data_IF_096943354052
#
_entry.id   IF_096943354052
#
_cell.length_a   1.000
_cell.length_b   1.000
_cell.length_c   1.000
_cell.angle_alpha   90.00
_cell.angle_beta   90.00
_cell.angle_gamma   90.00
#
_symmetry.space_group_name_H-M   'P 1'
#
loop_
_entity.id
_entity.type
_entity.pdbx_description
1 polymer ?
#
# COMPACT_ATOMS: atom_id res chain seq x y z
N UNK A 1 9.95 -8.12 18.14
CA UNK A 1 10.62 -8.01 16.90
C UNK A 1 11.45 -9.52 16.32
N UNK A 2 10.42 -10.43 15.53
CA UNK A 2 10.62 -11.87 15.11
C UNK A 2 12.38 -11.51 14.30
N UNK A 3 13.50 -12.44 14.62
CA UNK A 3 14.52 -12.21 13.89
C UNK A 3 14.81 -12.71 12.28
N UNK A 4 13.56 -13.17 11.39
CA UNK A 4 13.80 -12.93 10.13
C UNK A 4 13.72 -11.62 9.17
N UNK A 5 13.67 -10.67 10.23
CA UNK A 5 13.29 -9.50 9.67
C UNK A 5 14.92 -8.83 9.02
N UNK A 6 15.90 -9.58 10.16
CA UNK A 6 17.20 -8.79 9.74
C UNK A 6 18.06 -9.46 8.75
N UNK A 7 17.25 -10.58 8.09
CA UNK A 7 18.09 -11.21 7.04
C UNK A 7 17.64 -11.01 5.16
N UNK A 8 18.30 -9.99 5.22
CA UNK A 8 18.56 -8.79 4.18
C UNK A 8 18.77 -9.81 2.97
N UNK A 9 18.96 -11.26 3.03
CA UNK A 9 19.51 -12.07 1.66
C UNK A 9 17.97 -12.77 1.16
N UNK A 10 17.20 -12.76 2.25
CA UNK A 10 15.62 -13.79 1.68
C UNK A 10 14.56 -12.90 0.92
N UNK A 11 14.76 -13.34 -0.72
CA UNK A 11 14.22 -12.44 -1.55
C UNK A 11 12.21 -12.77 -1.15
N UNK A 12 11.95 -11.93 -1.14
CA UNK A 12 10.05 -11.67 -1.09
C UNK A 12 9.70 -11.17 0.37
N UNK A 13 10.60 -10.55 0.99
CA UNK A 13 10.05 -9.81 2.03
C UNK A 13 10.27 -8.33 1.63
N UNK A 14 8.37 -7.41 1.96
CA UNK A 14 8.53 -6.01 0.80
C UNK A 14 8.22 -5.81 2.37
N UNK A 15 8.69 -3.92 2.04
CA UNK A 15 8.42 -2.64 3.26
C UNK A 15 7.21 -2.05 2.35
N UNK A 16 5.86 -1.65 3.00
CA UNK A 16 5.73 -0.60 1.92
C UNK A 16 4.73 0.83 2.80
N UNK A 17 4.68 1.89 1.70
CA UNK A 17 5.03 2.98 2.18
C UNK A 17 4.06 4.02 1.18
N UNK A 18 3.33 4.94 2.22
CA UNK A 18 1.98 5.44 1.12
C UNK A 18 2.55 6.86 0.89
N UNK A 19 2.43 7.40 -0.28
CA UNK A 19 2.63 8.50 -0.80
C UNK A 19 1.67 9.91 -1.02
N UNK A 20 1.18 10.46 -0.17
CA UNK A 20 0.31 11.09 -0.43
C UNK A 20 0.54 12.64 -1.57
N UNK A 21 -0.27 12.85 -2.82
CA UNK A 21 0.13 14.13 -3.41
C UNK A 21 -0.90 15.06 -3.29
N UNK A 22 -0.69 16.33 -3.71
CA UNK A 22 -1.56 17.43 -3.88
C UNK A 22 -2.80 16.88 -4.58
N UNK A 23 -3.80 17.16 -4.16
CA UNK A 23 -6.08 16.92 -5.00
C UNK A 23 -5.52 15.34 -4.42
N UNK A 24 -5.59 14.70 -3.34
CA UNK A 24 -5.99 13.79 -2.48
C UNK A 24 -5.64 12.39 -3.26
N UNK A 25 -4.43 12.24 -4.02
CA UNK A 25 -4.17 10.96 -4.88
C UNK A 25 -3.45 10.74 -4.06
N UNK A 26 -3.01 9.45 -4.56
CA UNK A 26 -2.06 8.44 -3.62
C UNK A 26 -1.58 7.65 -4.27
N UNK A 27 -0.23 7.05 -4.26
CA UNK A 27 0.49 5.76 -4.28
C UNK A 27 1.10 4.65 -3.59
N UNK A 28 0.88 3.88 -3.80
CA UNK A 28 1.54 2.88 -2.70
C UNK A 28 3.04 2.43 -3.40
N UNK A 29 3.76 2.29 -2.29
CA UNK A 29 5.34 2.02 -2.89
C UNK A 29 5.65 0.67 -1.81
N UNK A 30 6.32 -0.45 -2.97
CA UNK A 30 5.92 -1.47 -2.06
C UNK A 30 8.02 -2.00 -2.69
N UNK A 31 8.77 -2.29 -1.54
CA UNK A 31 10.51 -2.49 -1.73
C UNK A 31 10.47 -3.71 -1.14
N UNK A 32 11.13 -4.12 -2.12
CA UNK A 32 11.69 -5.77 -1.78
C UNK A 32 13.28 -5.38 -1.10
N UNK A 33 13.39 -6.73 -0.01
CA UNK A 33 14.57 -5.78 0.68
C UNK A 33 15.65 -6.74 0.33
N UNK A 34 15.33 -7.53 -0.49
CA UNK A 34 17.09 -8.30 -0.93
C UNK A 34 17.75 -7.73 -2.17
N UNK A 35 16.59 -8.17 -3.34
CA UNK A 35 16.71 -7.01 -4.65
C UNK A 35 16.73 -5.77 -4.60
N UNK A 36 16.17 -5.02 -3.73
CA UNK A 36 15.92 -3.75 -3.67
C UNK A 36 14.95 -3.30 -5.08
N UNK A 37 14.19 -4.52 -5.81
CA UNK A 37 12.63 -4.38 -6.64
C UNK A 37 11.91 -3.36 -6.14
N UNK A 38 11.42 -2.06 -6.77
CA UNK A 38 10.36 -1.73 -6.22
C UNK A 38 9.09 -1.67 -7.16
N UNK A 39 7.72 -1.86 -6.66
CA UNK A 39 6.44 -1.96 -7.31
C UNK A 39 5.76 -0.74 -6.74
N UNK A 40 5.14 -0.01 -7.69
CA UNK A 40 4.36 0.66 -7.96
C UNK A 40 2.47 0.54 -7.61
N UNK A 41 2.24 0.65 -6.35
CA UNK A 41 0.85 0.45 -6.71
C UNK A 41 0.01 1.40 -6.71
N UNK A 42 -1.27 1.59 -8.06
CA UNK A 42 -1.89 2.26 -8.21
C UNK A 42 -3.09 2.33 -7.24
N UNK A 43 -3.37 3.31 -6.86
CA UNK A 43 -4.53 3.57 -5.65
C UNK A 43 -5.69 4.43 -6.17
N UNK A 44 -6.74 3.75 -7.27
CA UNK A 44 -7.46 4.12 -8.56
C UNK A 44 -8.64 4.79 -6.89
N UNK A 45 -9.14 6.21 -7.59
CA UNK A 45 -10.49 6.65 -6.90
C UNK A 45 -11.14 6.18 -6.82
N UNK A 46 -12.20 5.90 -5.80
CA UNK A 46 -13.55 5.08 -5.78
C UNK A 46 -14.34 6.01 -6.40
N UNK A 47 -15.60 5.41 -6.76
CA UNK A 47 -16.97 5.98 -7.36
C UNK A 47 -17.73 6.94 -6.43
N UNK A 48 -18.18 8.25 -6.71
CA UNK A 48 -18.52 9.10 -5.92
C UNK A 48 -17.65 10.05 -6.06
N UNK A 49 -15.90 9.99 -6.03
CA UNK A 49 -15.15 10.76 -5.63
C UNK A 49 -15.58 12.43 -6.62
N UNK A 50 -15.49 13.03 -5.81
CA UNK A 50 -15.47 14.61 -6.33
C UNK A 50 -17.14 15.22 -6.43
N UNK A 51 -17.73 14.55 -6.40
CA UNK A 51 -19.44 14.33 -6.67
C UNK A 51 -20.11 15.61 -5.28
N UNK A 52 -19.53 15.16 -4.11
CA UNK A 52 -20.04 15.83 -3.13
C UNK A 52 -18.19 16.30 -2.32
N UNK A 53 -18.77 17.45 -1.67
CA UNK A 53 -17.48 17.85 -0.76
C UNK A 53 -17.29 16.68 0.57
N UNK A 54 -16.22 16.79 0.47
CA UNK A 54 -15.55 15.79 1.35
C UNK A 54 -15.96 16.15 3.16
N UNK A 55 -16.45 15.51 3.43
CA UNK A 55 -16.79 15.53 4.77
C UNK A 55 -16.11 15.07 6.12
N UNK A 56 -16.07 15.56 6.93
CA UNK A 56 -15.18 14.89 8.37
C UNK A 56 -15.83 13.57 8.46
N UNK A 57 -14.63 12.55 8.73
CA UNK A 57 -15.22 10.80 9.09
C UNK A 57 -16.55 10.23 7.57
N UNK A 58 -15.96 10.80 6.52
CA UNK A 58 -16.80 10.04 5.23
C UNK A 58 -16.35 9.57 4.76
N UNK A 59 -16.76 8.70 3.91
CA UNK A 59 -16.03 7.69 3.22
C UNK A 59 -14.63 8.44 2.33
N UNK A 60 -13.70 7.53 2.69
CA UNK A 60 -12.08 7.37 1.67
C UNK A 60 -12.60 7.32 0.00
N UNK A 61 -12.69 7.91 -0.60
CA UNK A 61 -13.18 7.83 -2.25
C UNK A 61 -11.88 7.95 -2.93
N UNK A 62 -10.96 8.78 -2.14
CA UNK A 62 -9.46 9.21 -3.15
C UNK A 62 -8.37 8.21 -3.31
N UNK A 63 -9.10 7.16 -2.93
CA UNK A 63 -8.13 5.86 -3.33
C UNK A 63 -6.75 5.47 -1.98
N UNK A 64 -6.42 6.09 -1.40
CA UNK A 64 -6.03 5.94 0.12
C UNK A 64 -6.45 5.62 0.72
N UNK A 65 -8.14 5.29 1.41
CA UNK A 65 -9.00 4.41 1.98
C UNK A 65 -8.49 3.03 2.31
N UNK A 66 -9.00 2.35 3.48
CA UNK A 66 -8.70 0.81 4.01
C UNK A 66 -8.84 -0.19 2.54
N UNK A 67 -10.19 0.36 2.44
CA UNK A 67 -10.67 -0.75 1.30
C UNK A 67 -9.67 -0.47 0.20
N UNK A 68 -9.24 0.66 -0.81
CA UNK A 68 -9.14 0.87 -1.89
C UNK A 68 -7.29 -0.14 -2.07
N UNK A 69 -6.75 1.08 -1.00
CA UNK A 69 -5.59 -0.14 -0.52
C UNK A 69 -5.34 -1.47 -0.26
N UNK A 70 -6.18 -2.33 0.14
CA UNK A 70 -5.96 -3.79 0.86
C UNK A 70 -6.46 -4.21 -0.66
N UNK A 71 -7.23 -3.42 -1.59
CA UNK A 71 -7.75 -4.16 -3.28
C UNK A 71 -6.77 -4.03 -3.81
N UNK A 72 -5.57 -3.19 -4.46
CA UNK A 72 -4.62 -2.48 -4.65
C UNK A 72 -3.33 -3.22 -4.47
N UNK A 73 -3.55 -3.38 -3.11
CA UNK A 73 -2.03 -4.16 -2.39
C UNK A 73 -2.48 -5.86 -2.97
N UNK A 74 -3.91 -6.35 -2.38
CA UNK A 74 -4.10 -7.49 -2.80
C UNK A 74 -3.61 -7.88 -4.43
N UNK A 75 -4.36 -7.08 -5.22
CA UNK A 75 -3.93 -6.82 -6.57
C UNK A 75 -2.57 -7.06 -7.21
N UNK A 76 -2.27 -6.22 -6.59
CA UNK A 76 -0.42 -6.16 -6.66
C UNK A 76 0.86 -7.52 -6.39
N UNK A 77 0.46 -7.81 -5.47
CA UNK A 77 1.45 -8.80 -4.63
C UNK A 77 0.50 -10.17 -5.27
N UNK A 78 -0.56 -10.56 -5.91
CA UNK A 78 -0.75 -12.11 -6.65
C UNK A 78 -0.50 -11.53 -7.70
N UNK A 79 0.19 -10.59 -8.24
CA UNK A 79 0.74 -10.50 -9.38
C UNK A 79 2.49 -11.48 -9.29
N UNK A 80 3.16 -11.16 -8.28
CA UNK A 80 4.30 -11.46 -8.04
C UNK A 80 4.40 -13.28 -8.05
N UNK A 81 5.24 -14.08 -8.08
CA UNK A 81 5.49 -15.61 -8.39
C UNK A 81 5.27 -15.83 -6.70
N UNK A 82 5.02 -16.88 -6.47
CA UNK A 82 4.46 -17.15 -5.21
C UNK A 82 5.93 -17.35 -4.14
N UNK A 83 7.01 -17.52 -4.36
CA UNK A 83 8.29 -17.61 -4.08
C UNK A 83 8.66 -16.19 -3.50
N UNK A 84 8.27 -15.04 -3.96
CA UNK A 84 8.42 -13.52 -3.69
C UNK A 84 7.21 -13.23 -2.56
N UNK A 85 6.21 -13.66 -2.70
CA UNK A 85 5.11 -13.54 -1.87
C UNK A 85 5.05 -14.06 0.01
N UNK A 86 6.61 -13.76 0.66
CA UNK A 86 6.71 -14.07 1.98
C UNK A 86 6.27 -13.09 3.00
N UNK A 87 6.55 -11.68 3.28
CA UNK A 87 6.13 -10.93 4.58
C UNK A 87 5.84 -9.45 3.92
N UNK A 88 5.15 -8.65 3.99
CA UNK A 88 4.63 -7.38 3.60
C UNK A 88 4.34 -6.57 4.98
N UNK A 89 5.65 -5.81 5.30
CA UNK A 89 5.34 -4.79 6.23
C UNK A 89 5.19 -3.51 5.87
N UNK A 90 4.04 -2.94 6.40
CA UNK A 90 3.80 -1.21 6.36
C UNK A 90 3.73 -0.48 7.54
N UNK A 91 4.43 0.42 6.83
CA UNK A 91 3.99 2.06 7.57
C UNK A 91 3.23 2.50 7.90
N UNK A 92 2.21 2.32 8.49
CA UNK A 92 1.26 3.03 9.32
C UNK A 92 1.36 4.53 9.55
N UNK A 93 1.69 5.35 8.62
CA UNK A 93 0.87 6.45 8.69
C UNK A 93 -0.42 6.74 9.59
N UNK A 94 -0.84 7.86 10.45
CA UNK A 94 -2.05 7.88 11.16
C UNK A 94 -3.69 7.60 10.32
N UNK A 95 -3.14 7.40 9.48
CA UNK A 95 -4.69 7.48 8.11
C UNK A 95 -5.15 6.02 8.36
N UNK A 96 -5.15 5.19 8.33
CA UNK A 96 -4.90 3.67 8.89
C UNK A 96 -5.90 3.70 10.37
N UNK A 97 -5.86 4.17 11.27
CA UNK A 97 -5.96 4.30 12.42
C UNK A 97 -7.52 4.64 12.76
N UNK A 98 -8.40 3.57 11.89
CA UNK A 98 -10.22 3.87 12.72
C UNK A 98 -10.03 4.16 13.98
#
# INVERSE_FOLDING_TARGET
>A
RPTEAADRAVPGHWEGDLIIVTGRSAIGTLVEHSSRSTLLVHLPRLEGWGEKAPVKNGPSLGGYGTTAMNTALKTSITRLPEQLRKTLTWDRGKELSG
#
